data_IF_231286249625
#
_entry.id   IF_231286249625
#
_cell.length_a   1.000
_cell.length_b   1.000
_cell.length_c   1.000
_cell.angle_alpha   90.00
_cell.angle_beta   90.00
_cell.angle_gamma   90.00
#
_symmetry.space_group_name_H-M   'P 1'
#
loop_
_entity.id
_entity.type
_entity.pdbx_description
1 polymer ?
#
# COMPACT_ATOMS: atom_id res chain seq x y z
N UNK A 1 -43.10 -10.05 -25.08
CA UNK A 1 -42.70 -11.29 -25.97
C UNK A 1 -41.31 -11.69 -25.36
N UNK A 2 -41.46 -12.90 -25.06
CA UNK A 2 -40.35 -13.88 -24.66
C UNK A 2 -39.78 -14.21 -25.22
N UNK A 3 -38.52 -13.88 -25.90
CA UNK A 3 -37.68 -14.90 -26.65
C UNK A 3 -36.87 -15.70 -26.10
N UNK A 4 -37.15 -16.96 -26.13
CA UNK A 4 -36.62 -18.26 -25.56
C UNK A 4 -35.34 -18.39 -26.10
N UNK A 5 -34.26 -17.87 -24.93
CA UNK A 5 -32.91 -18.09 -25.34
C UNK A 5 -32.32 -19.71 -25.39
N UNK A 6 -32.03 -20.04 -26.75
CA UNK A 6 -31.72 -21.40 -26.75
C UNK A 6 -30.40 -21.46 -26.06
N UNK A 7 -30.14 -22.78 -26.04
CA UNK A 7 -28.81 -23.59 -25.37
C UNK A 7 -27.68 -23.04 -26.01
N UNK A 8 -27.64 -22.93 -27.40
CA UNK A 8 -26.37 -22.33 -28.24
C UNK A 8 -26.33 -21.12 -27.75
N UNK A 9 -27.41 -19.76 -27.62
CA UNK A 9 -26.75 -18.59 -27.63
C UNK A 9 -26.70 -18.47 -25.84
N UNK A 10 -27.15 -18.67 -24.71
CA UNK A 10 -26.63 -19.18 -23.62
C UNK A 10 -25.00 -19.63 -23.61
N UNK A 11 -24.53 -20.80 -24.54
CA UNK A 11 -23.31 -21.30 -24.38
C UNK A 11 -22.21 -19.91 -25.09
N UNK A 12 -23.06 -19.62 -26.30
CA UNK A 12 -22.45 -18.14 -26.69
C UNK A 12 -22.17 -16.92 -25.75
N UNK A 13 -23.66 -16.55 -25.06
CA UNK A 13 -23.27 -15.25 -23.95
C UNK A 13 -22.39 -15.97 -23.09
N UNK A 14 -22.55 -17.41 -22.26
CA UNK A 14 -21.41 -17.34 -21.00
C UNK A 14 -20.08 -17.33 -21.95
N UNK A 15 -19.74 -17.95 -23.22
CA UNK A 15 -18.64 -17.67 -23.86
C UNK A 15 -17.80 -16.33 -24.28
N UNK A 16 -19.14 -14.94 -24.30
CA UNK A 16 -18.59 -14.00 -23.95
C UNK A 16 -18.55 -13.08 -22.93
N UNK A 17 -19.11 -13.97 -22.05
CA UNK A 17 -19.00 -13.03 -20.49
C UNK A 17 -17.82 -13.66 -20.25
N UNK A 18 -17.56 -14.84 -20.23
CA UNK A 18 -15.96 -15.43 -19.76
C UNK A 18 -14.54 -15.27 -20.43
N UNK A 19 -15.14 -14.47 -21.45
CA UNK A 19 -14.27 -14.15 -22.57
C UNK A 19 -13.88 -12.43 -22.04
N UNK A 20 -14.72 -11.74 -21.82
CA UNK A 20 -14.81 -10.31 -21.48
C UNK A 20 -14.71 -10.07 -19.57
N UNK A 21 -14.48 -11.27 -18.93
CA UNK A 21 -13.87 -10.96 -17.85
C UNK A 21 -12.23 -11.18 -17.98
N UNK A 22 -12.11 -12.10 -18.59
CA UNK A 22 -10.41 -12.54 -19.44
C UNK A 22 -9.53 -11.05 -19.97
N UNK A 23 -10.50 -10.36 -20.43
CA UNK A 23 -10.00 -9.13 -20.63
C UNK A 23 -10.37 -7.59 -19.73
N UNK A 24 -10.02 -7.91 -18.05
CA UNK A 24 -10.05 -7.12 -17.22
C UNK A 24 -8.43 -6.53 -17.42
N UNK A 25 -7.67 -5.11 -17.23
CA UNK A 25 -6.37 -5.09 -17.36
C UNK A 25 -5.91 -5.40 -16.08
N UNK A 26 -5.82 -6.50 -16.27
CA UNK A 26 -4.37 -7.35 -15.39
C UNK A 26 -2.93 -6.84 -16.01
N UNK A 27 -3.21 -6.21 -16.82
CA UNK A 27 -1.72 -5.35 -17.54
C UNK A 27 -1.46 -4.34 -16.79
N UNK A 28 -1.83 -3.50 -16.27
CA UNK A 28 -1.67 -2.08 -15.46
C UNK A 28 -0.71 -2.65 -14.52
N UNK A 29 -0.99 -3.99 -13.82
CA UNK A 29 -0.16 -4.48 -12.51
C UNK A 29 0.62 -5.82 -12.67
N UNK A 30 1.17 -5.96 -14.35
CA UNK A 30 1.96 -6.71 -14.53
C UNK A 30 3.77 -5.97 -14.38
N UNK A 31 4.49 -6.63 -13.54
CA UNK A 31 6.35 -6.11 -13.86
C UNK A 31 6.39 -5.78 -15.12
N UNK A 32 6.91 -4.44 -15.25
CA UNK A 32 7.81 -4.90 -17.05
C UNK A 32 8.90 -6.28 -17.14
N UNK A 33 8.25 -7.29 -18.44
CA UNK A 33 9.29 -8.08 -18.28
C UNK A 33 8.61 -9.74 -17.84
N UNK A 34 7.59 -9.40 -17.20
CA UNK A 34 6.81 -11.10 -17.87
C UNK A 34 6.92 -11.64 -18.32
N UNK A 35 7.33 -12.73 -18.60
CA UNK A 35 7.68 -13.40 -20.05
C UNK A 35 9.64 -14.02 -19.98
N UNK A 36 9.99 -13.67 -19.19
CA UNK A 36 11.06 -14.39 -19.07
C UNK A 36 11.75 -15.57 -18.12
N UNK A 37 12.54 -16.67 -18.57
CA UNK A 37 13.16 -17.85 -18.00
C UNK A 37 13.54 -17.71 -16.23
N UNK A 38 13.85 -16.50 -15.60
CA UNK A 38 14.31 -16.62 -14.65
C UNK A 38 13.30 -16.43 -13.42
N UNK A 39 13.25 -17.17 -12.29
CA UNK A 39 12.68 -17.25 -11.02
C UNK A 39 12.80 -16.34 -10.68
N UNK A 40 11.51 -15.32 -10.55
CA UNK A 40 11.32 -14.11 -9.84
C UNK A 40 11.64 -14.37 -8.20
N UNK A 41 11.79 -13.86 -7.43
CA UNK A 41 11.22 -13.76 -5.92
C UNK A 41 10.30 -12.69 -5.57
N UNK A 42 10.40 -12.02 -6.28
CA UNK A 42 9.16 -10.95 -6.24
C UNK A 42 9.24 -9.39 -6.77
N UNK A 43 8.22 -8.55 -6.61
CA UNK A 43 8.06 -7.40 -7.61
C UNK A 43 7.85 -6.54 -6.33
N UNK A 44 8.47 -5.33 -6.89
CA UNK A 44 8.59 -4.31 -6.36
C UNK A 44 8.58 -2.70 -7.05
N UNK A 45 7.53 -1.79 -6.36
CA UNK A 45 6.77 -0.67 -6.85
C UNK A 45 7.94 0.42 -6.19
N UNK A 46 8.18 1.55 -7.28
CA UNK A 46 8.88 2.57 -6.62
C UNK A 46 7.87 3.62 -6.16
N UNK A 47 9.18 4.41 -4.81
CA UNK A 47 7.95 4.94 -4.00
C UNK A 47 7.80 6.20 -4.22
N UNK A 48 9.21 6.92 -4.92
CA UNK A 48 9.98 7.69 -4.92
C UNK A 48 9.44 8.72 -6.57
N UNK A 49 9.91 9.75 -7.21
CA UNK A 49 9.75 10.21 -8.50
C UNK A 49 10.60 9.68 -9.19
N UNK A 50 11.89 8.87 -9.09
CA UNK A 50 12.71 7.98 -9.43
C UNK A 50 13.83 7.04 -8.95
N UNK A 51 14.50 6.19 -9.32
CA UNK A 51 15.36 5.71 -8.94
C UNK A 51 16.49 5.29 -10.07
N UNK A 52 17.53 5.10 -9.94
CA UNK A 52 18.64 4.96 -10.58
C UNK A 52 18.95 3.17 -10.34
N UNK A 53 19.01 2.61 -11.23
CA UNK A 53 19.80 1.17 -11.53
C UNK A 53 21.20 1.36 -11.58
N UNK A 54 21.82 0.58 -11.31
CA UNK A 54 23.52 0.30 -11.09
C UNK A 54 23.88 -0.90 -11.87
N UNK A 55 25.30 -0.92 -12.39
CA UNK A 55 25.66 -1.92 -13.37
C UNK A 55 25.98 -3.29 -12.18
N UNK A 56 26.73 -2.61 -11.20
CA UNK A 56 27.00 -3.46 -9.93
C UNK A 56 26.07 -2.94 -8.74
N UNK A 57 25.61 -3.62 -7.73
CA UNK A 57 25.00 -3.40 -6.31
C UNK A 57 26.32 -1.87 -5.45
N UNK A 58 26.15 -1.39 -5.86
CA UNK A 58 27.01 -0.25 -5.53
C UNK A 58 26.83 1.04 -6.12
N UNK A 59 27.17 2.24 -4.94
CA UNK A 59 26.92 3.88 -5.54
C UNK A 59 28.12 3.95 -6.34
N UNK A 60 29.13 3.18 -6.56
CA UNK A 60 30.34 3.78 -7.09
C UNK A 60 30.23 3.16 -8.11
N UNK A 61 29.45 2.31 -9.09
CA UNK A 61 28.58 1.60 -10.14
C UNK A 61 28.70 2.78 -11.32
N UNK A 62 28.26 2.40 -12.57
CA UNK A 62 27.94 3.49 -13.25
C UNK A 62 26.32 2.95 -13.31
N UNK A 63 25.37 4.32 -13.11
CA UNK A 63 24.29 4.06 -13.71
C UNK A 63 23.76 3.62 -15.08
N UNK A 64 22.93 2.25 -14.77
CA UNK A 64 22.23 2.12 -16.65
C UNK A 64 21.14 1.91 -16.98
N UNK A 65 20.79 2.92 -15.87
CA UNK A 65 18.82 2.67 -16.36
C UNK A 65 18.24 3.60 -15.20
N UNK A 66 17.01 4.23 -15.94
CA UNK A 66 16.00 5.32 -14.60
C UNK A 66 14.56 4.39 -14.54
N UNK A 67 14.15 4.15 -13.09
CA UNK A 67 13.09 3.99 -13.05
C UNK A 67 11.93 4.55 -12.25
N UNK A 68 11.06 4.99 -12.59
CA UNK A 68 9.67 5.96 -12.32
C UNK A 68 8.71 5.33 -11.00
N UNK A 69 8.30 6.27 -10.51
CA UNK A 69 7.19 6.65 -9.78
C UNK A 69 6.09 5.49 -10.37
N UNK A 70 5.70 4.77 -8.92
CA UNK A 70 4.89 3.62 -9.56
C UNK A 70 4.83 2.51 -10.31
N UNK A 71 6.48 2.33 -10.90
CA UNK A 71 6.64 1.78 -11.73
C UNK A 71 6.91 0.65 -11.40
N UNK A 72 6.62 -1.17 -11.57
CA UNK A 72 6.25 -1.96 -10.72
C UNK A 72 7.58 -2.88 -11.42
N UNK A 73 8.61 -3.32 -10.74
CA UNK A 73 9.79 -3.94 -11.46
C UNK A 73 10.10 -4.89 -10.88
N UNK A 74 10.46 -6.36 -11.43
CA UNK A 74 10.78 -7.71 -10.73
C UNK A 74 12.12 -7.73 -10.14
N UNK A 75 12.27 -8.49 -9.06
CA UNK A 75 13.01 -8.64 -8.21
C UNK A 75 13.53 -9.99 -8.65
N UNK A 76 15.03 -10.46 -8.86
CA UNK A 76 14.97 -11.93 -8.89
C UNK A 76 16.42 -11.87 -7.74
N UNK A 77 16.55 -11.03 -7.38
CA UNK A 77 17.45 -11.47 -6.10
C UNK A 77 17.46 -10.12 -4.77
N UNK A 78 18.00 -10.56 -4.14
CA UNK A 78 18.29 -9.54 -2.27
C UNK A 78 19.25 -9.70 -2.34
N UNK A 79 20.11 -9.01 -2.35
CA UNK A 79 21.53 -8.36 -1.50
C UNK A 79 21.51 -7.93 -0.99
N UNK A 80 22.48 -8.38 0.38
CA UNK A 80 22.86 -7.84 1.37
C UNK A 80 24.47 -7.12 1.70
N UNK A 81 24.70 -5.99 1.50
CA UNK A 81 25.60 -5.16 1.53
C UNK A 81 26.25 -4.77 2.98
N UNK A 82 27.17 -5.27 4.05
CA UNK A 82 27.57 -4.66 5.30
C UNK A 82 28.18 -3.44 5.00
N UNK A 83 28.79 -3.13 3.76
CA UNK A 83 29.11 -1.60 3.46
C UNK A 83 28.08 -0.65 3.35
N UNK A 84 26.80 -0.71 3.38
CA UNK A 84 25.98 0.06 3.18
C UNK A 84 25.21 0.94 4.61
N UNK A 85 24.80 1.70 4.09
CA UNK A 85 24.29 2.98 5.20
C UNK A 85 23.14 1.63 6.47
N UNK A 86 23.89 1.71 7.69
CA UNK A 86 23.25 0.80 8.76
C UNK A 86 20.98 0.51 8.29
N UNK A 87 20.51 1.61 8.39
CA UNK A 87 19.38 1.32 8.29
C UNK A 87 18.46 1.16 6.68
N UNK A 88 19.42 0.49 5.58
CA UNK A 88 18.54 -0.06 4.16
C UNK A 88 20.03 -1.01 3.34
N UNK A 89 20.09 -2.17 4.52
CA UNK A 89 21.11 -2.44 3.80
C UNK A 89 21.47 -3.74 2.24
N UNK A 90 19.80 -3.37 1.72
CA UNK A 90 19.51 -4.40 0.71
C UNK A 90 19.64 -3.48 -0.90
N UNK A 91 20.20 -4.61 -1.41
CA UNK A 91 19.72 -4.21 -3.13
C UNK A 91 19.09 -5.34 -3.37
N UNK A 92 18.84 -4.86 -4.39
CA UNK A 92 17.48 -5.68 -5.43
C UNK A 92 18.09 -5.65 -7.23
N UNK A 93 18.04 -7.61 -6.98
CA UNK A 93 18.81 -7.13 -8.32
C UNK A 93 17.67 -7.50 -9.48
N UNK A 94 17.40 -6.59 -10.47
CA UNK A 94 16.46 -6.33 -11.51
C UNK A 94 16.71 -6.72 -13.09
N UNK A 95 16.24 -6.24 -13.66
CA UNK A 95 16.09 -6.78 -15.35
C UNK A 95 17.78 -6.38 -15.74
N UNK A 96 17.54 -4.94 -15.67
CA UNK A 96 18.78 -4.06 -16.19
C UNK A 96 19.91 -4.33 -15.07
N UNK A 97 20.21 -4.12 -14.17
CA UNK A 97 20.94 -4.61 -13.15
C UNK A 97 20.89 -4.13 -11.43
N UNK A 98 20.96 -3.17 -10.90
CA UNK A 98 20.36 -3.44 -9.49
C UNK A 98 20.10 -2.21 -8.76
N UNK A 99 18.78 -1.62 -7.88
CA UNK A 99 18.41 -0.62 -7.52
C UNK A 99 18.67 -0.91 -5.77
N UNK A 100 18.67 0.04 -5.42
CA UNK A 100 18.68 0.12 -3.75
C UNK A 100 17.11 0.08 -3.58
N UNK A 101 16.91 -0.94 -1.93
CA UNK A 101 15.92 -1.04 -1.60
C UNK A 101 14.72 -0.12 -0.82
N UNK A 102 15.68 0.66 -0.37
CA UNK A 102 15.31 1.81 0.41
C UNK A 102 14.09 2.76 -0.44
N UNK A 103 13.92 2.80 -1.97
CA UNK A 103 12.59 3.58 -2.50
C UNK A 103 11.71 2.37 -3.33
N UNK A 104 11.66 1.00 -2.72
CA UNK A 104 11.01 0.33 -3.70
C UNK A 104 10.38 -0.82 -2.55
N UNK A 105 8.84 -0.32 -3.09
CA UNK A 105 8.08 -1.24 -1.43
C UNK A 105 7.90 -2.68 -2.40
N UNK A 106 7.97 -3.45 -1.61
CA UNK A 106 7.46 -5.27 -2.39
C UNK A 106 6.32 -5.30 -2.32
N UNK A 107 5.58 -5.82 -3.35
CA UNK A 107 3.94 -5.88 -3.50
C UNK A 107 3.46 -7.33 -3.87
N UNK A 108 4.52 -8.44 -3.12
CA UNK A 108 4.25 -9.73 -4.05
C UNK A 108 2.87 -10.49 -3.45
N UNK A 109 2.20 -9.98 -2.31
CA UNK A 109 0.77 -10.48 -2.09
C UNK A 109 -0.29 -9.54 -2.78
N UNK A 110 0.43 -9.15 -3.87
CA UNK A 110 -0.83 -8.00 -4.99
C UNK A 110 -1.94 -9.00 -5.25
N UNK A 111 -3.47 -8.68 -5.19
CA UNK A 111 -4.47 -9.51 -5.87
C UNK A 111 -5.67 -8.58 -5.92
N UNK A 112 -6.27 -8.92 -7.01
CA UNK A 112 -7.99 -8.94 -6.85
C UNK A 112 -8.86 -9.81 -5.49
N UNK A 113 -10.13 -8.53 -5.05
CA UNK A 113 -10.42 -9.41 -3.79
C UNK A 113 -12.22 -9.66 -4.66
N UNK A 114 -12.81 -10.70 -3.57
CA UNK A 114 -14.25 -10.69 -4.12
C UNK A 114 -15.18 -9.79 -3.54
N UNK A 115 -15.79 -9.06 -4.04
CA UNK A 115 -16.46 -7.56 -3.66
C UNK A 115 -17.91 -8.31 -2.38
N UNK A 116 -18.22 -7.24 -1.81
CA UNK A 116 -19.87 -7.29 -1.08
C UNK A 116 -20.66 -6.51 -1.34
N UNK A 117 -22.36 -7.03 -1.28
CA UNK A 117 -23.00 -6.28 -2.21
C UNK A 117 -23.23 -4.65 -0.92
N UNK A 118 -22.77 -5.10 0.13
CA UNK A 118 -23.27 -4.13 1.43
C UNK A 118 -21.79 -4.07 2.43
N UNK A 119 -22.08 -2.81 2.89
CA UNK A 119 -21.36 -3.03 4.42
C UNK A 119 -21.93 -1.98 5.48
N UNK A 120 -21.79 -2.43 6.69
CA UNK A 120 -21.89 -1.80 7.79
C UNK A 120 -21.76 -0.16 7.69
N UNK A 121 -23.22 0.58 8.11
CA UNK A 121 -23.00 1.94 8.14
C UNK A 121 -22.02 2.48 9.57
N UNK A 122 -21.50 1.76 10.53
CA UNK A 122 -20.71 1.90 11.33
C UNK A 122 -19.20 2.01 10.51
N UNK A 123 -18.68 1.12 8.89
CA UNK A 123 -18.21 0.74 9.10
C UNK A 123 -17.34 -0.02 8.97
N UNK A 124 -16.25 -0.78 7.80
CA UNK A 124 -15.17 -2.04 8.19
C UNK A 124 -14.34 -1.31 8.01
N UNK A 125 -12.98 -1.25 8.20
CA UNK A 125 -11.65 -1.41 8.09
C UNK A 125 -11.52 -2.47 6.75
N UNK A 126 -10.89 -1.60 5.13
CA UNK A 126 -10.22 -2.14 3.84
C UNK A 126 -8.68 -1.85 3.57
N UNK A 127 -8.12 -2.77 3.58
CA UNK A 127 -6.62 -2.50 3.08
C UNK A 127 -6.36 -2.98 1.73
N UNK A 128 -6.06 -1.58 0.90
CA UNK A 128 -5.23 -1.53 -0.44
C UNK A 128 -4.77 -2.87 -0.67
N UNK A 129 -4.77 -4.10 -2.04
CA UNK A 129 -4.08 -5.29 -1.97
C UNK A 129 -3.54 -5.33 -3.03
N UNK A 130 -4.12 -4.27 -4.38
CA UNK A 130 -2.95 -3.73 -5.25
C UNK A 130 -1.90 -2.91 -5.14
N UNK A 131 -1.21 -2.85 -6.22
CA UNK A 131 0.20 -1.74 -6.40
C UNK A 131 -0.29 -0.67 -5.80
N UNK A 132 -1.07 -0.21 -6.53
CA UNK A 132 -1.73 1.03 -6.10
C UNK A 132 -3.53 1.07 -6.83
N UNK A 133 -4.01 2.01 -6.18
CA UNK A 133 -5.26 2.49 -7.24
C UNK A 133 -5.72 4.02 -7.02
N UNK A 134 -6.66 4.52 -7.79
CA UNK A 134 -6.87 5.95 -8.40
C UNK A 134 -8.28 5.96 -7.48
N UNK A 135 -8.46 6.59 -6.38
CA UNK A 135 -9.61 7.19 -5.94
C UNK A 135 -10.19 8.30 -7.02
N UNK A 136 -11.81 8.35 -6.71
CA UNK A 136 -12.22 9.33 -7.30
C UNK A 136 -13.56 9.70 -6.11
N UNK A 137 -13.66 11.20 -6.37
CA UNK A 137 -15.08 11.75 -6.09
C UNK A 137 -15.95 11.46 -6.81
N UNK A 138 -17.41 11.43 -6.78
CA UNK A 138 -18.47 11.65 -7.53
C UNK A 138 -19.22 12.62 -7.44
N UNK A 139 -19.29 13.70 -7.86
CA UNK A 139 -19.32 15.27 -7.39
C UNK A 139 -21.22 15.03 -9.06
N UNK A 140 -22.09 15.29 -8.09
CA UNK A 140 -23.56 15.81 -8.75
C UNK A 140 -23.26 16.61 -10.21
N UNK A 141 -22.21 17.56 -10.68
CA UNK A 141 -22.31 18.49 -11.26
C UNK A 141 -21.44 18.12 -12.52
N UNK A 142 -19.98 17.43 -11.72
CA UNK A 142 -19.18 17.21 -12.50
C UNK A 142 -18.75 15.91 -12.76
N UNK A 143 -19.66 14.72 -12.73
CA UNK A 143 -19.20 13.40 -12.45
C UNK A 143 -18.12 12.97 -11.72
N UNK A 144 -17.75 11.88 -11.91
CA UNK A 144 -16.39 11.46 -11.39
C UNK A 144 -14.87 12.23 -12.08
N UNK A 145 -14.69 12.53 -10.59
CA UNK A 145 -13.20 13.23 -10.70
C UNK A 145 -12.27 12.29 -9.89
N UNK A 146 -10.84 11.99 -10.32
CA UNK A 146 -9.86 11.86 -9.55
C UNK A 146 -9.55 12.59 -8.87
N UNK A 147 -9.05 12.14 -7.37
CA UNK A 147 -8.56 12.70 -6.27
C UNK A 147 -7.01 11.39 -6.02
N UNK A 148 -7.15 10.74 -4.65
CA UNK A 148 -5.98 10.32 -4.02
C UNK A 148 -5.40 8.99 -4.88
N UNK A 149 -4.10 8.33 -5.01
CA UNK A 149 -3.80 7.53 -5.27
C UNK A 149 -3.77 7.15 -3.92
N UNK A 150 -4.46 5.83 -3.63
CA UNK A 150 -4.25 4.70 -2.77
C UNK A 150 -2.81 3.78 -3.06
N UNK A 151 -2.51 3.56 -1.86
CA UNK A 151 -1.32 1.89 -2.23
C UNK A 151 -0.79 0.57 -1.32
N UNK A 152 -1.12 -0.24 -2.24
CA UNK A 152 -0.19 -1.32 -1.52
C UNK A 152 -0.11 -0.85 0.30
N UNK A 153 -1.26 -2.07 1.05
CA UNK A 153 -1.26 -2.41 2.40
C UNK A 153 -1.73 -0.40 2.97
N UNK A 154 -2.08 0.37 2.22
CA UNK A 154 -2.99 1.15 2.96
C UNK A 154 -4.36 0.99 3.66
N UNK A 155 -4.68 1.07 4.48
CA UNK A 155 -5.72 0.83 5.32
C UNK A 155 -6.84 1.71 5.51
N UNK A 156 -8.17 1.47 5.16
CA UNK A 156 -9.06 2.23 4.70
C UNK A 156 -10.36 2.54 5.51
N UNK A 157 -10.93 3.33 5.95
CA UNK A 157 -12.65 3.23 6.31
C UNK A 157 -13.70 3.12 5.22
N UNK A 158 -14.31 1.90 4.58
CA UNK A 158 -15.36 1.55 4.11
C UNK A 158 -16.23 1.56 4.49
N UNK A 159 -17.63 2.51 3.90
CA UNK A 159 -18.68 3.04 4.42
C UNK A 159 -19.98 3.14 3.82
N UNK A 160 -19.23 2.14 2.46
CA UNK A 160 -20.50 1.81 1.35
C UNK A 160 -19.98 1.45 0.13
N UNK A 161 -20.85 1.03 -0.54
CA UNK A 161 -21.01 0.25 -1.80
C UNK A 161 -21.68 0.68 -2.90
N UNK A 162 -21.14 1.10 -4.25
CA UNK A 162 -21.93 2.38 -5.45
C UNK A 162 -21.44 1.55 -6.38
N UNK A 163 -22.32 2.06 -7.24
CA UNK A 163 -21.99 1.67 -8.71
C UNK A 163 -21.24 2.49 -9.01
N UNK A 164 -19.68 2.46 -9.88
CA UNK A 164 -18.98 3.67 -10.52
C UNK A 164 -19.18 4.02 -11.48
N UNK A 165 -18.01 4.84 -12.01
CA UNK A 165 -18.26 5.54 -13.22
C UNK A 165 -19.42 5.08 -14.42
N UNK A 166 -18.88 3.89 -14.56
CA UNK A 166 -19.48 3.06 -16.12
C UNK A 166 -20.60 2.18 -15.62
N UNK A 167 -21.03 2.49 -13.99
CA UNK A 167 -22.75 1.49 -13.93
C UNK A 167 -22.93 0.20 -13.39
N UNK A 168 -21.50 -0.35 -13.47
CA UNK A 168 -21.53 -1.91 -13.78
C UNK A 168 -20.84 -2.24 -12.67
N UNK A 169 -19.41 -1.93 -12.47
CA UNK A 169 -18.80 -2.89 -11.70
C UNK A 169 -19.02 -2.05 -10.13
N UNK A 170 -19.03 -2.76 -8.55
CA UNK A 170 -19.01 -2.20 -7.18
C UNK A 170 -17.67 -1.44 -7.52
N UNK A 171 -17.79 -0.45 -6.35
CA UNK A 171 -17.28 0.33 -5.85
C UNK A 171 -17.33 0.94 -4.77
N UNK A 172 -16.15 0.48 -3.58
CA UNK A 172 -16.43 1.08 -2.31
C UNK A 172 -16.15 2.70 -1.75
N UNK A 173 -17.15 3.39 -1.36
CA UNK A 173 -16.81 4.77 -0.41
C UNK A 173 -16.18 4.38 0.75
N UNK A 174 -14.84 5.18 0.57
CA UNK A 174 -13.96 5.02 1.90
C UNK A 174 -14.21 6.97 1.99
N UNK A 175 -14.51 6.79 3.49
CA UNK A 175 -14.26 7.76 4.63
C UNK A 175 -13.24 8.18 5.01
N UNK A 176 -12.64 9.34 5.14
CA UNK A 176 -11.39 10.09 5.25
C UNK A 176 -11.16 10.19 7.16
N UNK A 177 -10.23 9.34 7.55
CA UNK A 177 -10.34 9.43 9.42
C UNK A 177 -9.78 10.83 9.85
N UNK A 178 -9.71 11.77 8.92
CA UNK A 178 -8.88 12.98 8.96
C UNK A 178 -9.74 14.29 8.50
N UNK A 179 -11.12 13.59 7.86
CA UNK A 179 -12.16 15.00 7.77
C UNK A 179 -13.38 14.28 7.27
N UNK A 180 -14.30 14.33 8.26
CA UNK A 180 -15.60 13.10 8.35
C UNK A 180 -16.28 13.31 6.52
N UNK A 181 -16.28 14.72 6.37
CA UNK A 181 -17.31 15.19 5.36
C UNK A 181 -16.48 14.25 3.41
N UNK A 182 -15.24 14.22 4.00
CA UNK A 182 -14.36 13.97 2.54
C UNK A 182 -14.64 12.13 2.30
N UNK A 183 -15.60 11.94 1.31
CA UNK A 183 -16.58 10.86 0.68
C UNK A 183 -15.48 10.00 -0.39
N UNK A 184 -14.98 9.60 -0.93
CA UNK A 184 -14.45 9.31 -2.03
C UNK A 184 -14.35 7.83 -2.26
N UNK A 185 -14.39 7.09 -3.50
CA UNK A 185 -14.59 6.06 -3.82
C UNK A 185 -13.29 5.54 -4.68
N UNK A 186 -13.33 3.67 -4.73
CA UNK A 186 -12.45 2.83 -5.30
C UNK A 186 -12.95 2.51 -6.02
N UNK A 187 -12.32 1.22 -6.57
CA UNK A 187 -13.04 0.19 -6.95
C UNK A 187 -13.00 -0.98 -6.13
N UNK A 188 -14.19 -1.76 -5.56
CA UNK A 188 -14.60 -2.70 -4.74
C UNK A 188 -13.46 -3.79 -4.92
N UNK A 189 -12.55 -4.45 -5.87
CA UNK A 189 -11.77 -5.48 -6.34
C UNK A 189 -10.93 -5.21 -5.66
N UNK A 190 -10.32 -4.03 -5.50
CA UNK A 190 -8.91 -3.51 -4.76
C UNK A 190 -8.76 -3.59 -3.83
N UNK A 191 -9.72 -4.17 -2.80
CA UNK A 191 -9.75 -3.52 -1.35
C UNK A 191 -10.22 -4.93 -0.41
N UNK A 192 -9.07 -5.40 0.16
CA UNK A 192 -9.53 -6.62 1.40
C UNK A 192 -10.29 -6.21 2.63
N UNK A 193 -11.66 -6.28 3.05
CA UNK A 193 -12.29 -5.81 3.97
C UNK A 193 -11.65 -7.18 5.03
N UNK A 194 -10.86 -5.96 6.21
CA UNK A 194 -10.38 -6.37 7.29
C UNK A 194 -11.50 -7.19 8.12
N UNK A 195 -11.11 -8.70 8.31
CA UNK A 195 -12.35 -9.28 9.66
C UNK A 195 -12.05 -8.29 10.75
N UNK A 196 -12.82 -8.39 11.77
CA UNK A 196 -12.92 -8.04 13.28
C UNK A 196 -11.55 -8.98 14.03
N UNK A 197 -11.74 -9.79 13.99
CA UNK A 197 -10.64 -10.90 14.10
C UNK A 197 -9.03 -11.15 14.05
N UNK A 198 -8.82 -10.40 13.04
CA UNK A 198 -7.60 -9.81 12.41
C UNK A 198 -7.03 -8.27 13.30
N UNK A 199 -8.45 -8.00 13.80
CA UNK A 199 -8.28 -6.43 15.11
C UNK A 199 -7.53 -6.82 16.53
N UNK A 200 -8.10 -8.51 16.60
CA UNK A 200 -8.12 -8.82 18.07
C UNK A 200 -6.89 -8.85 19.00
N UNK A 201 -6.59 -8.51 19.83
CA UNK A 201 -5.10 -8.77 20.50
C UNK A 201 -4.39 -9.73 20.42
N UNK A 202 -3.29 -10.52 19.94
CA UNK A 202 -2.31 -11.55 19.97
C UNK A 202 -2.57 -12.39 21.35
N UNK A 203 -2.37 -11.73 22.53
CA UNK A 203 -2.00 -12.10 23.86
C UNK A 203 -2.89 -11.32 24.87
N UNK A 204 -4.50 -11.76 24.66
CA UNK A 204 -5.71 -10.73 25.38
C UNK A 204 -5.36 -11.32 26.87
N UNK A 205 -4.85 -12.34 27.49
CA UNK A 205 -4.61 -12.82 28.73
C UNK A 205 -3.74 -12.71 29.29
N UNK A 206 -2.42 -11.49 28.91
CA UNK A 206 -1.47 -10.77 29.67
C UNK A 206 -1.81 -9.28 29.56
N UNK A 207 -1.72 -9.08 31.01
CA UNK A 207 -3.02 -7.62 31.44
C UNK A 207 -1.62 -6.64 30.71
N UNK A 208 -1.99 -5.59 30.55
CA UNK A 208 -1.66 -4.02 29.36
C UNK A 208 -0.47 -3.65 29.96
N UNK A 209 -0.56 -3.36 31.63
CA UNK A 209 1.07 -3.25 32.29
C UNK A 209 2.44 -3.70 32.00
N UNK A 210 2.19 -5.40 32.16
CA UNK A 210 3.58 -6.46 31.64
C UNK A 210 3.49 -6.22 29.92
N UNK A 211 2.67 -5.38 29.05
CA UNK A 211 3.51 -5.04 27.93
C UNK A 211 4.19 -3.97 27.80
N UNK A 212 5.20 -3.78 27.21
CA UNK A 212 5.88 -2.57 26.73
C UNK A 212 6.57 -2.80 25.29
N UNK A 213 6.76 -1.58 24.55
CA UNK A 213 8.06 -1.12 23.02
C UNK A 213 9.13 -0.57 23.88
N UNK A 214 10.18 -0.75 23.48
CA UNK A 214 11.37 -0.51 23.94
C UNK A 214 11.66 0.19 22.54
N UNK A 215 12.15 1.36 22.24
CA UNK A 215 12.33 1.74 21.22
C UNK A 215 14.17 2.26 21.42
N UNK A 216 15.08 2.05 21.16
CA UNK A 216 15.98 2.61 20.62
C UNK A 216 16.60 3.21 19.75
N UNK A 217 16.56 4.70 19.71
CA UNK A 217 17.07 5.71 18.80
C UNK A 217 17.76 5.71 18.16
N UNK A 218 19.14 5.40 19.47
CA UNK A 218 20.92 5.69 18.83
C UNK A 218 21.03 3.66 17.67
N UNK A 219 20.17 2.58 18.18
CA UNK A 219 20.89 1.75 17.34
C UNK A 219 19.63 1.17 16.47
N UNK A 220 18.14 2.22 16.36
CA UNK A 220 17.24 2.04 15.18
C UNK A 220 16.29 0.81 15.44
N UNK A 221 16.33 0.36 16.79
CA UNK A 221 15.47 -1.00 16.83
C UNK A 221 14.35 -0.47 18.08
N UNK A 222 13.38 -1.62 17.71
CA UNK A 222 12.10 -1.32 18.36
C UNK A 222 12.16 -2.70 19.24
N UNK A 223 11.98 -2.79 20.66
CA UNK A 223 11.93 -4.31 20.85
C UNK A 223 10.43 -4.65 21.67
N UNK A 224 9.27 -5.34 21.29
CA UNK A 224 8.28 -5.77 22.18
C UNK A 224 8.27 -6.31 22.77
N UNK A 225 7.97 -6.37 24.42
CA UNK A 225 8.01 -7.57 25.19
C UNK A 225 6.77 -7.75 25.88
N UNK A 226 6.47 -9.23 26.23
CA UNK A 226 5.27 -9.49 27.12
C UNK A 226 6.07 -10.28 28.53
N UNK A 227 5.88 -9.82 29.78
CA UNK A 227 6.48 -9.49 30.33
C UNK A 227 7.96 -9.42 30.64
N UNK A 228 8.94 -10.18 31.04
CA UNK A 228 10.40 -10.23 30.15
C UNK A 228 10.27 -11.23 29.52
N UNK A 229 9.83 -11.17 28.17
CA UNK A 229 9.72 -12.01 27.00
C UNK A 229 9.44 -11.23 25.55
N UNK A 230 10.80 -11.07 24.70
CA UNK A 230 10.90 -10.50 23.69
C UNK A 230 9.48 -11.35 22.50
N UNK A 231 8.64 -10.72 22.36
CA UNK A 231 7.81 -11.22 21.33
C UNK A 231 8.25 -10.49 19.93
N UNK A 232 8.58 -9.64 19.91
CA UNK A 232 9.17 -8.56 18.62
C UNK A 232 10.21 -7.80 18.74
N UNK A 233 11.25 -8.12 17.68
CA UNK A 233 12.73 -7.78 17.63
C UNK A 233 12.43 -7.25 16.11
N UNK A 234 13.05 -5.95 15.79
CA UNK A 234 13.00 -5.21 14.67
C UNK A 234 13.75 -4.07 14.20
N UNK A 235 14.07 -3.54 13.12
CA UNK A 235 14.65 -2.70 13.12
C UNK A 235 13.72 -1.46 12.75
N UNK A 236 13.56 -0.12 12.49
CA UNK A 236 12.93 0.98 12.76
C UNK A 236 13.56 2.10 12.30
N UNK A 237 12.54 2.88 12.00
CA UNK A 237 13.40 4.14 11.57
C UNK A 237 12.80 5.26 12.49
N UNK A 238 13.44 6.17 13.21
CA UNK A 238 13.19 6.96 14.32
C UNK A 238 13.65 8.58 14.12
N UNK A 239 13.75 8.71 12.27
CA UNK A 239 13.81 10.08 11.82
C UNK A 239 15.59 10.52 12.30
N UNK A 240 15.32 11.50 11.77
CA UNK A 240 17.04 12.08 11.88
C UNK A 240 17.41 13.09 13.09
N UNK A 241 18.10 13.03 14.14
CA UNK A 241 18.35 14.17 15.33
C UNK A 241 18.42 15.07 14.43
N UNK A 242 18.32 16.26 15.17
CA UNK A 242 18.23 17.30 14.61
C UNK A 242 19.02 18.39 15.34
N UNK A 243 20.09 18.93 14.98
CA UNK A 243 20.99 19.82 16.05
C UNK A 243 20.32 20.97 15.39
N UNK A 244 19.60 21.39 14.65
CA UNK A 244 19.06 22.92 14.46
C UNK A 244 17.45 23.44 14.47
N UNK A 245 16.98 24.01 13.46
CA UNK A 245 15.93 24.49 13.55
C UNK A 245 15.88 23.63 11.83
N UNK A 246 14.84 22.72 11.78
CA UNK A 246 14.13 22.85 10.63
C UNK A 246 14.23 23.57 9.22
N UNK A 247 13.37 23.55 8.07
CA UNK A 247 13.24 24.41 7.12
C UNK A 247 11.48 25.24 7.83
N UNK A 248 10.89 24.34 8.56
CA UNK A 248 9.45 24.40 9.12
C UNK A 248 9.76 24.68 10.75
N UNK A 249 10.62 24.50 11.20
CA UNK A 249 10.91 24.43 12.82
C UNK A 249 10.45 23.21 13.81
N UNK A 250 10.02 22.26 12.66
CA UNK A 250 9.19 20.97 13.30
C UNK A 250 10.97 20.12 13.61
N UNK A 251 11.27 19.65 14.40
CA UNK A 251 11.73 18.44 14.89
C UNK A 251 11.71 17.33 13.85
N UNK A 252 12.33 16.54 13.33
CA UNK A 252 12.52 14.86 12.58
C UNK A 252 12.78 14.18 13.52
N UNK A 253 13.33 14.21 14.75
CA UNK A 253 13.72 13.34 15.58
C UNK A 253 12.85 12.88 16.40
N UNK A 254 12.57 11.87 16.66
CA UNK A 254 11.78 11.17 17.93
C UNK A 254 11.77 11.31 19.11
N UNK A 255 10.81 11.74 19.26
CA UNK A 255 11.15 12.07 21.26
C UNK A 255 11.04 11.41 22.09
N UNK A 256 12.13 11.71 22.92
CA UNK A 256 12.82 10.72 23.63
C UNK A 256 12.10 10.81 25.26
N UNK A 257 11.23 9.25 26.19
CA UNK A 257 10.30 9.63 26.87
C UNK A 257 9.80 8.22 26.99
N UNK A 258 8.50 8.55 28.21
CA UNK A 258 7.56 7.38 28.45
C UNK A 258 6.51 7.51 27.85
N UNK A 259 5.70 7.01 27.12
CA UNK A 259 4.42 7.41 25.92
C UNK A 259 3.62 6.31 26.45
N UNK A 260 2.10 6.39 26.59
CA UNK A 260 1.12 5.72 26.53
C UNK A 260 0.42 5.79 24.94
N UNK A 261 -0.38 4.64 24.74
CA UNK A 261 -1.25 4.92 23.23
C UNK A 261 -2.57 4.92 24.05
N UNK A 262 -2.82 6.32 23.80
CA UNK A 262 -4.66 6.61 24.19
C UNK A 262 -5.93 6.08 23.52
N UNK A 263 -4.97 6.57 22.13
CA UNK A 263 -6.27 6.04 20.57
C UNK A 263 -4.80 5.68 19.32
N UNK A 264 -6.22 4.42 18.60
CA UNK A 264 -5.68 4.20 17.45
C UNK A 264 -6.46 4.74 16.20
N UNK A 265 -6.08 5.14 15.24
CA UNK A 265 -6.40 5.70 13.87
C UNK A 265 -5.68 4.64 12.84
N UNK A 266 -6.67 3.90 12.63
CA UNK A 266 -5.88 2.77 11.86
C UNK A 266 -5.89 3.60 9.96
N UNK A 267 -6.37 4.38 9.70
CA UNK A 267 -7.02 4.64 8.20
C UNK A 267 -6.08 6.45 8.58
N UNK A 268 -5.85 6.62 9.69
CA UNK A 268 -5.32 8.11 9.20
C UNK A 268 -3.73 8.19 8.66
N UNK A 269 -3.35 8.70 7.84
CA UNK A 269 -2.59 9.19 6.96
C UNK A 269 -1.99 10.58 7.49
N UNK A 270 -0.43 10.47 7.02
CA UNK A 270 0.41 11.92 6.32
C UNK A 270 -0.08 12.63 5.74
N UNK A 271 -0.24 13.81 5.41
CA UNK A 271 -0.45 14.71 4.55
C UNK A 271 -0.74 16.51 5.26
N UNK A 272 -0.89 17.07 4.49
CA UNK A 272 -1.28 18.25 4.60
C UNK A 272 -2.95 18.74 4.38
N UNK A 273 -3.66 17.57 4.19
CA UNK A 273 -4.96 17.55 4.51
C UNK A 273 -5.50 17.87 2.84
N UNK A 274 -4.42 17.85 2.09
CA UNK A 274 -5.05 18.28 0.72
C UNK A 274 -6.17 17.62 -0.32
N UNK A 275 -7.33 17.61 -0.76
CA UNK A 275 -7.76 16.45 -1.67
C UNK A 275 -6.84 17.18 -2.87
N UNK A 276 -6.37 15.86 -3.35
CA UNK A 276 -5.64 16.54 -4.97
C UNK A 276 -5.02 14.86 -5.68
N UNK A 277 -5.12 14.74 -6.88
CA UNK A 277 -4.75 13.88 -7.53
C UNK A 277 -3.18 13.59 -8.30
N UNK A 278 -2.80 14.78 -8.05
CA UNK A 278 -1.24 14.80 -7.72
C UNK A 278 -0.57 13.98 -7.06
N UNK A 279 0.30 13.11 -7.64
CA UNK A 279 0.69 11.65 -6.66
C UNK A 279 2.27 12.32 -6.73
N UNK A 280 2.51 13.19 -6.78
CA UNK A 280 3.69 13.50 -5.97
C UNK A 280 3.91 14.96 -4.94
N UNK A 281 2.10 15.16 -4.67
CA UNK A 281 2.11 16.03 -3.28
C UNK A 281 2.74 15.51 -2.32
N UNK A 282 2.53 16.08 -0.98
CA UNK A 282 2.41 15.53 0.60
C UNK A 282 1.17 15.22 0.83
N UNK A 283 1.27 13.98 0.30
CA UNK A 283 -0.16 13.20 0.85
C UNK A 283 0.00 11.64 0.67
N UNK A 284 0.22 10.98 1.68
CA UNK A 284 0.58 9.46 1.48
C UNK A 284 -0.96 8.75 2.28
N UNK A 285 -2.32 8.79 1.69
CA UNK A 285 -3.27 7.84 1.42
C UNK A 285 -3.23 6.56 2.01
#
# INVERSE_FOLDING_TARGET
>A
MNRNISRRDFLKLSTLALGSLAFRPLSDWLPEGEGFDRDLIGVGRVTTDEIEVYREPSYQSDPVGTRHRDQLIPIFEEIVTPDTLPNSPRWYQVMDGYARSAHIQRVEGRHINATVPWVPEEGKLGEITVPYTRAYLNNVLYGWMPVYRLYYQSVHWITGVDEGPDGRAAWYQVSDESDDNLKYFVPAPHVRLIPPEELSPISPHVAWEDKRIEVSLKEQTLTAYERDQVVLHTLVSTGIPSWGVTANGIPTATPAGRFNIQVKMPSKHMGDGRVTDDIHAYELP
#
